data_IF_469364944750
#
_entry.id   IF_469364944750
#
_cell.length_a   1.000
_cell.length_b   1.000
_cell.length_c   1.000
_cell.angle_alpha   90.00
_cell.angle_beta   90.00
_cell.angle_gamma   90.00
#
_symmetry.space_group_name_H-M   'P 1'
#
loop_
_entity.id
_entity.type
_entity.pdbx_description
1 polymer ?
#
# COMPACT_ATOMS: atom_id res chain seq x y z
N UNK A 1 -29.66 59.18 -17.21
CA UNK A 1 -29.35 58.13 -16.09
C UNK A 1 -29.78 56.61 -15.77
N UNK A 2 -30.63 56.72 -15.64
CA UNK A 2 -31.13 55.49 -15.75
C UNK A 2 -31.31 54.46 -16.09
N UNK A 3 -31.59 54.78 -17.23
CA UNK A 3 -31.46 53.04 -19.00
C UNK A 3 -29.83 52.95 -18.52
N UNK A 4 -28.74 53.26 -18.43
CA UNK A 4 -27.26 52.52 -18.56
C UNK A 4 -27.12 51.73 -17.84
N UNK A 5 -27.97 51.69 -16.23
CA UNK A 5 -27.54 50.84 -15.29
C UNK A 5 -28.47 49.66 -15.42
N UNK A 6 -29.09 49.83 -15.86
CA UNK A 6 -30.01 48.16 -16.12
C UNK A 6 -29.85 47.30 -17.21
N UNK A 7 -29.16 48.21 -18.15
CA UNK A 7 -28.52 47.58 -19.22
C UNK A 7 -26.91 46.45 -18.93
N UNK A 8 -26.26 47.20 -18.37
CA UNK A 8 -25.30 46.88 -18.00
C UNK A 8 -25.59 45.66 -16.87
N UNK A 9 -25.62 45.59 -15.99
CA UNK A 9 -26.34 45.20 -14.91
C UNK A 9 -27.11 43.52 -15.24
N UNK A 10 -28.07 43.56 -16.85
CA UNK A 10 -28.63 42.32 -17.05
C UNK A 10 -27.43 41.61 -17.86
N UNK A 11 -26.46 42.34 -18.28
CA UNK A 11 -25.38 41.85 -19.27
C UNK A 11 -24.01 40.99 -18.06
N UNK A 12 -24.04 41.95 -17.37
CA UNK A 12 -22.88 41.27 -16.12
C UNK A 12 -23.78 40.03 -15.36
N UNK A 13 -25.10 39.78 -15.52
CA UNK A 13 -26.11 38.63 -14.77
C UNK A 13 -26.01 37.75 -15.94
N UNK A 14 -26.34 37.75 -17.40
CA UNK A 14 -26.01 36.76 -18.11
C UNK A 14 -24.55 35.97 -18.42
N UNK A 15 -23.36 37.44 -17.56
CA UNK A 15 -22.17 36.79 -18.02
C UNK A 15 -21.77 35.63 -16.88
N UNK A 16 -22.48 36.17 -15.46
CA UNK A 16 -22.40 35.02 -14.36
C UNK A 16 -22.87 34.34 -15.14
N UNK A 17 -24.11 34.14 -15.23
CA UNK A 17 -25.02 33.17 -15.26
C UNK A 17 -23.94 31.73 -16.23
N UNK A 18 -23.39 32.30 -17.49
CA UNK A 18 -23.23 31.77 -18.74
C UNK A 18 -21.20 31.30 -17.76
N UNK A 19 -20.29 31.86 -16.73
CA UNK A 19 -19.81 31.87 -16.17
C UNK A 19 -20.19 30.60 -14.85
N UNK A 20 -20.94 30.51 -14.47
CA UNK A 20 -21.15 29.28 -13.79
C UNK A 20 -21.71 28.17 -14.24
N UNK A 21 -21.33 27.53 -15.49
CA UNK A 21 -21.40 26.66 -16.51
C UNK A 21 -20.59 25.63 -17.12
N UNK A 22 -19.16 26.30 -16.33
CA UNK A 22 -18.12 25.98 -16.91
C UNK A 22 -17.39 25.14 -15.89
N UNK A 23 -17.14 25.54 -14.58
CA UNK A 23 -16.22 25.03 -13.84
C UNK A 23 -16.70 23.62 -12.54
N UNK A 24 -18.22 23.72 -12.71
CA UNK A 24 -18.52 22.29 -11.55
C UNK A 24 -19.36 21.89 -12.57
N UNK A 25 -19.24 20.84 -13.38
CA UNK A 25 -20.04 19.82 -13.68
C UNK A 25 -20.09 19.10 -12.60
N UNK A 26 -21.22 18.65 -11.77
CA UNK A 26 -21.66 17.80 -10.96
C UNK A 26 -21.44 16.68 -10.99
N UNK A 27 -20.43 15.59 -10.51
CA UNK A 27 -20.25 14.38 -10.77
C UNK A 27 -21.81 13.83 -10.45
N UNK A 28 -21.86 12.57 -11.52
CA UNK A 28 -23.20 12.32 -11.59
C UNK A 28 -22.30 10.48 -11.27
N UNK A 29 -23.16 9.57 -11.07
CA UNK A 29 -23.02 8.41 -10.77
C UNK A 29 -23.64 7.40 -12.10
N UNK A 30 -22.30 6.68 -13.06
CA UNK A 30 -22.92 6.37 -14.07
C UNK A 30 -23.25 5.18 -13.81
N UNK A 31 -22.77 4.09 -13.43
CA UNK A 31 -22.76 2.70 -12.97
C UNK A 31 -22.32 2.87 -11.43
N UNK A 32 -22.96 1.59 -10.95
CA UNK A 32 -22.67 0.14 -9.50
C UNK A 32 -22.34 -1.32 -10.35
N UNK A 33 -21.40 -1.60 -10.00
CA UNK A 33 -21.06 -2.98 -10.42
C UNK A 33 -20.04 -3.47 -9.01
N UNK A 34 -20.42 -4.84 -9.28
CA UNK A 34 -19.32 -5.63 -8.36
C UNK A 34 -18.09 -6.05 -9.10
N UNK A 35 -16.68 -5.65 -8.87
CA UNK A 35 -15.78 -6.18 -9.42
C UNK A 35 -14.79 -7.16 -8.88
N UNK A 36 -14.20 -8.16 -8.86
CA UNK A 36 -12.96 -8.83 -8.55
C UNK A 36 -11.63 -8.49 -9.14
N UNK A 37 -11.76 -8.31 -10.33
CA UNK A 37 -10.29 -8.12 -11.17
C UNK A 37 -10.51 -7.31 -12.30
N UNK A 38 -9.31 -5.98 -12.28
CA UNK A 38 -9.34 -5.34 -13.38
C UNK A 38 -7.97 -5.52 -14.11
N UNK A 39 -8.29 -5.24 -15.60
CA UNK A 39 -7.20 -5.68 -16.22
C UNK A 39 -7.10 -4.62 -17.57
N UNK A 40 -6.32 -4.13 -17.30
CA UNK A 40 -5.35 -3.09 -18.50
C UNK A 40 -4.67 -3.40 -19.53
N UNK A 41 -4.85 -2.73 -20.28
CA UNK A 41 -4.22 -3.45 -22.04
C UNK A 41 -3.15 -2.01 -22.90
N UNK A 42 -2.54 -1.89 -22.32
CA UNK A 42 -1.66 -0.88 -23.21
C UNK A 42 -2.06 -0.35 -25.02
N UNK A 43 -2.03 0.66 -25.36
CA UNK A 43 -2.14 0.81 -26.92
C UNK A 43 -1.63 -0.26 -27.60
N UNK A 44 -1.60 -0.24 -29.04
CA UNK A 44 -1.24 -0.57 -29.82
C UNK A 44 -0.26 0.44 -30.91
N UNK A 45 1.47 -0.20 -31.32
CA UNK A 45 1.49 0.62 -31.82
C UNK A 45 1.13 1.41 -32.91
N UNK A 46 -0.40 1.26 -33.58
CA UNK A 46 -1.22 1.68 -34.59
C UNK A 46 -1.84 2.62 -34.01
N UNK A 47 -1.75 3.39 -32.74
CA UNK A 47 -2.96 3.79 -32.26
C UNK A 47 -2.88 5.22 -32.34
N UNK A 48 -3.79 6.13 -32.85
CA UNK A 48 -2.79 7.75 -33.36
C UNK A 48 -3.07 8.56 -32.14
N UNK A 49 -2.89 8.43 -30.79
CA UNK A 49 -2.15 8.75 -29.47
C UNK A 49 -0.66 9.10 -29.47
N UNK A 50 -0.52 9.19 -28.66
CA UNK A 50 0.64 9.33 -28.33
C UNK A 50 1.14 7.96 -26.99
N UNK A 51 1.24 6.75 -27.49
CA UNK A 51 2.17 5.26 -26.87
C UNK A 51 2.63 5.28 -26.17
N UNK A 52 3.94 6.20 -26.31
CA UNK A 52 5.38 6.68 -25.27
C UNK A 52 4.82 6.59 -24.12
N UNK A 53 3.57 7.51 -23.54
CA UNK A 53 3.11 7.53 -22.39
C UNK A 53 2.58 6.73 -21.67
N UNK A 54 2.24 5.63 -22.23
CA UNK A 54 1.71 4.47 -21.48
C UNK A 54 2.63 3.26 -21.14
N UNK A 55 2.09 2.53 -19.75
CA UNK A 55 2.73 1.51 -19.67
C UNK A 55 2.74 0.61 -20.60
N UNK A 56 3.62 0.01 -21.10
CA UNK A 56 3.58 -0.82 -21.94
C UNK A 56 3.80 -2.40 -21.83
N UNK A 57 2.96 -3.06 -20.75
CA UNK A 57 2.92 -4.58 -20.15
C UNK A 57 1.19 -4.16 -20.12
N UNK A 58 0.27 -5.36 -19.61
CA UNK A 58 -0.48 -5.57 -18.99
C UNK A 58 -0.29 -5.66 -17.98
N UNK A 59 -1.28 -4.98 -17.46
CA UNK A 59 -1.45 -4.75 -15.34
C UNK A 59 -2.94 -5.54 -15.21
N UNK A 60 -2.95 -6.53 -14.34
CA UNK A 60 -3.81 -7.25 -13.50
C UNK A 60 -3.89 -6.99 -12.42
N UNK A 61 -5.26 -6.46 -12.01
CA UNK A 61 -5.30 -6.29 -10.44
C UNK A 61 -6.73 -7.29 -9.87
N UNK A 62 -6.32 -8.27 -8.99
CA UNK A 62 -7.49 -9.46 -8.41
C UNK A 62 -7.37 -8.90 -7.10
N UNK A 63 -8.39 -9.45 -6.52
CA UNK A 63 -9.63 -9.71 -5.29
C UNK A 63 -9.00 -11.59 -5.20
N UNK A 64 -8.19 -11.75 -4.63
CA UNK A 64 -7.76 -13.25 -4.51
C UNK A 64 -8.67 -13.53 -2.91
N UNK A 65 -9.23 -14.80 -3.03
CA UNK A 65 -9.22 -15.62 -1.39
C UNK A 65 -8.24 -16.57 -1.16
N UNK A 66 -8.29 -16.23 0.31
CA UNK A 66 -7.34 -17.92 0.97
C UNK A 66 -6.23 -17.33 1.34
N UNK A 67 -5.16 -16.00 0.31
CA UNK A 67 -4.14 -16.25 0.81
C UNK A 67 -4.00 -15.21 2.49
N UNK A 68 -5.17 -14.34 2.60
CA UNK A 68 -4.94 -13.44 3.61
C UNK A 68 -6.67 -14.65 4.95
N UNK A 69 -5.96 -14.69 6.28
CA UNK A 69 -7.23 -15.20 6.71
C UNK A 69 -8.68 -14.14 6.95
N UNK A 70 -8.44 -12.69 6.85
CA UNK A 70 -9.25 -11.89 7.08
C UNK A 70 -10.12 -11.63 5.85
N UNK A 71 -10.12 -11.97 4.61
CA UNK A 71 -11.15 -12.17 3.51
C UNK A 71 -9.92 -11.94 2.21
N UNK A 72 -10.13 -11.08 1.39
CA UNK A 72 -9.67 -10.76 0.02
C UNK A 72 -8.15 -10.23 0.02
N UNK A 73 -7.37 -10.74 -0.74
CA UNK A 73 -5.65 -10.10 -0.69
C UNK A 73 -5.72 -9.50 -1.84
N UNK A 74 -5.47 -8.47 -2.53
CA UNK A 74 -5.13 -8.00 -3.34
C UNK A 74 -3.93 -8.12 -4.08
N UNK A 75 -3.82 -8.56 -5.62
CA UNK A 75 -2.71 -8.94 -6.10
C UNK A 75 -2.63 -7.65 -6.88
N UNK A 76 -1.62 -7.71 -7.87
CA UNK A 76 -0.68 -6.46 -8.85
C UNK A 76 -0.21 -7.98 -9.82
N UNK A 77 -0.45 -8.32 -11.30
CA UNK A 77 0.28 -8.88 -11.62
C UNK A 77 0.22 -7.97 -13.36
N UNK A 78 1.91 -8.39 -13.22
CA UNK A 78 2.41 -7.61 -14.86
C UNK A 78 3.13 -8.60 -15.79
N UNK A 79 3.58 -8.40 -16.76
CA UNK A 79 4.78 -9.04 -17.13
C UNK A 79 6.04 -8.35 -17.30
N UNK A 80 6.94 -9.05 -16.45
CA UNK A 80 8.17 -7.81 -16.69
C UNK A 80 8.70 -8.49 -17.88
N UNK A 81 9.40 -7.26 -18.90
CA UNK A 81 9.71 -6.84 -20.05
C UNK A 81 10.99 -7.63 -20.31
N UNK A 82 11.89 -7.42 -19.48
CA UNK A 82 13.13 -7.72 -19.02
C UNK A 82 13.20 -9.63 -18.95
N UNK A 83 12.32 -10.59 -18.40
CA UNK A 83 12.37 -11.88 -18.17
C UNK A 83 11.74 -12.55 -18.91
N UNK A 84 10.22 -11.80 -19.03
CA UNK A 84 9.13 -12.16 -19.47
C UNK A 84 8.13 -12.94 -18.44
N UNK A 85 8.83 -13.16 -17.59
CA UNK A 85 7.78 -13.87 -15.95
C UNK A 85 7.00 -12.99 -16.24
N UNK A 86 5.57 -13.48 -15.09
CA UNK A 86 4.88 -13.10 -14.79
C UNK A 86 5.62 -12.86 -13.26
N UNK A 87 5.16 -11.37 -12.77
CA UNK A 87 5.70 -10.42 -11.63
C UNK A 87 4.04 -10.41 -10.79
N UNK A 88 4.10 -10.84 -9.42
CA UNK A 88 3.07 -10.16 -8.74
C UNK A 88 3.53 -10.37 -7.06
N UNK A 89 3.07 -8.71 -7.00
CA UNK A 89 2.95 -8.06 -6.39
C UNK A 89 1.60 -7.75 -4.92
N UNK A 90 1.61 -7.92 -3.58
CA UNK A 90 0.24 -7.19 -2.77
C UNK A 90 0.12 -5.60 -3.71
N UNK A 91 -1.62 -5.64 -3.65
CA UNK A 91 -1.86 -4.40 -3.55
C UNK A 91 -2.20 -3.32 -2.83
N UNK A 92 -1.51 -2.16 -2.84
CA UNK A 92 -1.25 -1.00 -2.52
C UNK A 92 -2.93 0.18 -2.37
N UNK A 93 -2.87 1.01 -1.48
CA UNK A 93 -3.79 1.99 -1.44
C UNK A 93 -4.51 2.28 -2.39
N UNK A 94 -3.65 2.62 -4.20
CA UNK A 94 -3.94 2.65 -4.91
C UNK A 94 -5.05 1.38 -5.83
N UNK A 95 -4.20 0.43 -5.53
CA UNK A 95 -5.53 -0.99 -5.81
C UNK A 95 -6.48 -0.57 -5.24
N UNK A 96 -7.01 -0.42 -3.81
CA UNK A 96 -8.11 -0.54 -3.11
C UNK A 96 -8.73 0.72 -4.35
N UNK A 97 -8.23 1.92 -3.80
CA UNK A 97 -9.06 3.25 -5.02
C UNK A 97 -9.78 3.13 -6.20
N UNK A 98 -8.53 2.40 -7.10
CA UNK A 98 -9.25 1.74 -8.20
C UNK A 98 -10.48 0.99 -8.58
N UNK A 99 -10.08 -0.07 -8.00
CA UNK A 99 -11.20 -1.08 -7.80
C UNK A 99 -12.43 -0.11 -6.88
N UNK A 100 -12.66 0.75 -6.24
CA UNK A 100 -13.67 1.70 -5.29
C UNK A 100 -14.40 2.28 -6.79
N UNK A 101 -12.96 3.38 -7.43
CA UNK A 101 -13.79 4.16 -8.26
C UNK A 101 -14.22 3.26 -9.52
N UNK A 102 -14.02 2.84 -9.98
CA UNK A 102 -14.34 1.91 -11.40
C UNK A 102 -15.50 1.09 -10.74
N UNK A 103 -15.65 0.37 -9.98
CA UNK A 103 -17.10 -0.18 -9.21
C UNK A 103 -17.95 0.82 -9.73
N UNK A 104 -18.13 1.87 -8.81
CA UNK A 104 -18.62 3.16 -8.90
C UNK A 104 -18.34 4.57 -9.57
N UNK A 105 -18.40 4.14 -10.84
CA UNK A 105 -17.92 4.76 -11.98
C UNK A 105 -18.76 6.30 -11.72
N UNK A 106 -17.85 7.76 -11.84
CA UNK A 106 -18.42 8.89 -11.67
C UNK A 106 -18.41 9.53 -12.87
N UNK A 107 -19.21 10.35 -13.75
CA UNK A 107 -18.56 11.01 -14.90
C UNK A 107 -19.26 12.22 -14.51
N UNK A 108 -18.04 13.16 -15.25
CA UNK A 108 -18.96 14.36 -15.39
C UNK A 108 -19.27 15.13 -16.82
N UNK A 109 -19.23 13.79 -17.68
CA UNK A 109 -20.54 13.99 -18.71
C UNK A 109 -20.47 12.70 -19.39
N UNK A 110 -22.04 12.71 -20.39
CA UNK A 110 -21.77 11.57 -21.02
C UNK A 110 -22.71 11.72 -22.25
N UNK A 111 -22.18 11.29 -23.31
CA UNK A 111 -22.36 11.68 -25.18
C UNK A 111 -23.26 10.43 -25.55
N UNK A 112 -23.95 10.33 -25.96
CA UNK A 112 -24.44 9.24 -26.71
C UNK A 112 -23.38 9.22 -28.14
N UNK A 113 -23.07 8.15 -29.00
CA UNK A 113 -22.18 8.13 -30.35
C UNK A 113 -23.64 8.26 -31.41
N UNK A 114 -23.32 9.54 -31.76
CA UNK A 114 -24.63 9.55 -32.87
C UNK A 114 -23.75 9.20 -34.56
N UNK A 115 -24.22 8.13 -35.31
CA UNK A 115 -23.70 7.84 -36.32
C UNK A 115 -22.63 6.35 -36.46
N UNK A 116 -22.27 6.16 -37.23
CA UNK A 116 -21.49 4.80 -37.47
C UNK A 116 -20.14 5.19 -37.17
N UNK A 117 -19.36 6.34 -37.11
CA UNK A 117 -17.82 6.96 -36.84
C UNK A 117 -17.74 7.51 -35.35
N UNK A 118 -17.24 7.14 -34.89
CA UNK A 118 -16.40 7.75 -33.66
C UNK A 118 -15.55 8.96 -34.14
N UNK A 119 -15.64 10.31 -33.70
CA UNK A 119 -14.87 11.06 -34.30
C UNK A 119 -13.35 10.74 -33.96
N UNK A 120 -12.53 10.81 -35.25
CA UNK A 120 -11.11 10.75 -34.99
C UNK A 120 -9.68 11.26 -34.11
N UNK A 121 -11.10 12.83 -34.03
CA UNK A 121 -10.10 13.71 -32.58
C UNK A 121 -10.44 13.41 -31.24
N UNK A 122 -11.26 12.44 -31.14
CA UNK A 122 -11.19 11.30 -29.58
C UNK A 122 -10.39 10.73 -29.36
N UNK A 123 -9.74 9.69 -30.67
CA UNK A 123 -8.24 8.89 -30.45
C UNK A 123 -8.77 7.42 -29.86
N UNK A 124 -10.32 6.87 -30.03
CA UNK A 124 -11.10 5.92 -30.02
C UNK A 124 -11.22 5.15 -30.89
N UNK A 125 -10.45 3.88 -30.81
CA UNK A 125 -10.63 2.95 -32.04
C UNK A 125 -9.68 1.50 -31.35
N UNK A 126 -9.99 0.60 -32.43
CA UNK A 126 -9.13 -0.89 -31.73
C UNK A 126 -8.58 -0.90 -31.16
N UNK A 127 -7.02 -0.06 -31.51
CA UNK A 127 -5.84 0.49 -30.99
C UNK A 127 -5.81 0.57 -29.89
N UNK A 128 -6.85 1.58 -29.20
CA UNK A 128 -6.74 2.40 -27.95
C UNK A 128 -6.23 1.44 -26.88
N UNK A 129 -5.90 2.12 -25.74
CA UNK A 129 -5.54 1.18 -24.66
C UNK A 129 -7.20 0.82 -23.97
N UNK A 130 -7.02 0.07 -23.36
CA UNK A 130 -8.49 -0.54 -22.98
C UNK A 130 -8.32 -1.06 -21.25
N UNK A 131 -9.58 -0.84 -20.34
CA UNK A 131 -9.80 -1.67 -19.29
C UNK A 131 -10.81 -2.79 -19.74
N UNK A 132 -10.59 -4.33 -19.03
CA UNK A 132 -11.64 -5.01 -18.59
C UNK A 132 -11.90 -4.91 -17.01
N UNK A 133 -13.38 -4.16 -16.76
CA UNK A 133 -13.49 -4.49 -15.25
C UNK A 133 -14.11 -6.15 -15.47
N UNK A 134 -14.06 -6.79 -14.56
CA UNK A 134 -14.46 -8.50 -14.52
C UNK A 134 -15.11 -8.71 -13.35
N UNK A 135 -15.81 -10.15 -13.00
CA UNK A 135 -16.79 -10.60 -11.83
C UNK A 135 -16.52 -11.78 -11.94
N UNK A 136 -15.45 -12.72 -10.89
CA UNK A 136 -15.35 -13.82 -11.47
C UNK A 136 -14.60 -14.79 -13.19
N UNK A 137 -14.13 -13.93 -13.58
CA UNK A 137 -13.77 -14.27 -14.88
C UNK A 137 -14.21 -13.52 -16.17
N UNK A 138 -16.04 -13.39 -15.63
CA UNK A 138 -16.35 -12.92 -16.84
C UNK A 138 -16.19 -11.27 -17.09
N UNK A 139 -15.77 -10.58 -18.14
CA UNK A 139 -16.34 -9.64 -18.48
C UNK A 139 -17.63 -8.62 -18.51
N UNK A 140 -17.33 -7.85 -17.50
CA UNK A 140 -18.79 -6.36 -17.22
C UNK A 140 -19.02 -5.63 -18.21
N UNK A 141 -17.82 -4.85 -18.10
CA UNK A 141 -17.45 -3.73 -18.94
C UNK A 141 -16.12 -3.58 -19.58
N UNK A 142 -16.58 -2.65 -20.99
CA UNK A 142 -15.10 -3.20 -21.02
C UNK A 142 -14.87 -1.15 -21.78
N UNK A 143 -13.68 -0.74 -21.15
CA UNK A 143 -12.82 0.78 -21.53
C UNK A 143 -11.94 1.09 -22.66
N UNK A 144 -12.58 2.02 -23.44
CA UNK A 144 -11.46 2.32 -24.28
C UNK A 144 -11.51 3.91 -24.27
N UNK A 145 -9.52 3.90 -23.67
CA UNK A 145 -9.15 5.27 -23.44
C UNK A 145 -8.95 6.06 -24.60
N UNK A 146 -9.33 7.20 -24.26
CA UNK A 146 -9.12 8.69 -25.46
C UNK A 146 -8.61 9.19 -25.37
N UNK A 147 -8.34 10.39 -25.68
CA UNK A 147 -7.74 11.71 -26.03
C UNK A 147 -7.89 11.96 -24.32
N UNK A 148 -6.71 12.72 -23.71
CA UNK A 148 -6.74 13.70 -22.33
C UNK A 148 -6.92 15.02 -23.34
N UNK A 149 -7.94 15.87 -22.44
CA UNK A 149 -8.05 16.86 -22.04
C UNK A 149 -7.30 18.08 -22.33
N UNK A 150 -6.42 18.46 -22.90
CA UNK A 150 -5.29 19.81 -22.36
C UNK A 150 -6.30 20.31 -21.46
N UNK A 151 -5.46 20.95 -20.33
CA UNK A 151 -5.75 22.19 -19.41
C UNK A 151 -6.79 21.75 -18.70
N UNK A 152 -7.36 20.34 -18.87
CA UNK A 152 -8.49 20.05 -17.73
C UNK A 152 -8.22 18.69 -17.07
N UNK A 153 -8.65 18.49 -15.89
CA UNK A 153 -8.24 17.15 -15.22
C UNK A 153 -9.19 16.16 -15.64
N UNK A 154 -9.62 15.51 -16.78
CA UNK A 154 -10.73 14.82 -17.49
C UNK A 154 -10.35 14.10 -18.74
N UNK A 155 -10.56 12.89 -18.81
CA UNK A 155 -10.05 11.77 -19.78
C UNK A 155 -11.76 11.74 -20.63
N UNK A 156 -11.47 11.04 -21.93
CA UNK A 156 -12.20 11.08 -22.71
C UNK A 156 -11.77 9.35 -22.51
N UNK A 157 -13.39 8.63 -22.48
CA UNK A 157 -13.20 7.60 -22.37
C UNK A 157 -14.32 6.52 -23.11
N UNK A 158 -14.50 5.55 -23.70
CA UNK A 158 -15.77 4.91 -24.43
C UNK A 158 -15.78 3.90 -23.31
N UNK A 159 -17.47 3.75 -23.33
CA UNK A 159 -18.08 2.16 -23.08
C UNK A 159 -19.67 1.91 -23.91
N UNK A 160 -19.60 0.92 -24.11
CA UNK A 160 -20.78 0.31 -25.35
C UNK A 160 -20.81 1.28 -26.11
N UNK A 161 -21.86 2.40 -26.23
CA UNK A 161 -22.11 3.09 -27.16
C UNK A 161 -21.97 4.68 -26.51
N UNK A 162 -21.50 4.73 -25.29
CA UNK A 162 -21.57 6.26 -25.11
C UNK A 162 -20.12 6.18 -24.96
N UNK A 163 -19.75 8.01 -24.62
CA UNK A 163 -18.28 8.62 -24.56
C UNK A 163 -18.85 9.13 -23.20
N UNK A 164 -17.82 8.88 -22.28
CA UNK A 164 -17.78 9.79 -20.99
C UNK A 164 -16.77 10.50 -21.12
N UNK A 165 -16.86 11.36 -19.65
CA UNK A 165 -15.65 12.34 -19.66
C UNK A 165 -15.78 11.85 -17.97
N UNK A 166 -14.32 11.40 -17.73
CA UNK A 166 -14.07 11.09 -16.51
C UNK A 166 -12.53 11.80 -15.79
N UNK A 167 -12.79 11.48 -14.71
CA UNK A 167 -11.53 12.04 -13.95
C UNK A 167 -10.26 11.98 -14.57
N UNK A 168 -9.19 12.60 -14.79
CA UNK A 168 -8.27 12.21 -15.67
C UNK A 168 -7.36 10.88 -14.67
N UNK A 169 -7.12 11.44 -13.36
CA UNK A 169 -6.84 10.04 -12.49
C UNK A 169 -6.57 9.03 -12.40
N UNK A 170 -7.91 8.76 -12.50
CA UNK A 170 -8.50 7.09 -12.33
C UNK A 170 -7.89 6.31 -13.68
N UNK A 171 -7.51 6.97 -14.75
CA UNK A 171 -6.91 6.29 -15.99
C UNK A 171 -5.49 6.73 -16.04
N UNK A 172 -4.90 7.77 -15.31
CA UNK A 172 -3.60 8.08 -15.43
C UNK A 172 -2.95 7.60 -14.36
N UNK A 173 -3.25 6.57 -13.65
CA UNK A 173 -2.67 5.71 -12.87
C UNK A 173 -1.73 4.46 -13.75
N UNK A 174 -3.03 4.06 -14.71
CA UNK A 174 -2.07 3.15 -15.50
C UNK A 174 -0.88 3.34 -16.37
N UNK A 175 -1.27 4.84 -16.98
CA UNK A 175 0.27 4.96 -17.40
C UNK A 175 1.10 5.21 -16.81
N UNK A 176 1.03 5.50 -15.65
CA UNK A 176 2.30 5.71 -14.40
C UNK A 176 2.75 3.65 -14.57
N UNK A 177 2.29 2.88 -14.34
CA UNK A 177 2.34 1.46 -14.35
C UNK A 177 2.77 1.08 -13.24
N UNK A 178 2.95 -0.44 -13.05
CA UNK A 178 2.54 -1.05 -12.04
C UNK A 178 3.04 -0.73 -10.83
N UNK A 179 3.95 0.15 -10.38
CA UNK A 179 4.34 0.77 -9.55
C UNK A 179 3.48 1.31 -8.63
N UNK A 180 2.61 2.15 -9.33
CA UNK A 180 1.53 2.91 -8.95
C UNK A 180 0.36 2.56 -7.68
N UNK A 181 0.64 0.92 -8.10
CA UNK A 181 -0.39 -0.18 -7.11
C UNK A 181 0.24 -0.40 -6.42
N UNK A 182 1.32 -1.03 -6.17
CA UNK A 182 2.34 -1.57 -5.60
C UNK A 182 2.14 -1.51 -3.67
N UNK A 183 2.03 -2.30 -3.22
CA UNK A 183 2.39 -1.88 -1.80
C UNK A 183 3.73 -1.66 -1.29
N UNK A 184 3.61 -0.16 -0.69
CA UNK A 184 5.56 0.05 -0.29
C UNK A 184 5.30 -0.37 1.14
N UNK A 185 4.73 -0.15 1.68
CA UNK A 185 4.89 -0.56 3.30
C UNK A 185 5.14 -1.82 3.54
N UNK A 186 5.87 -2.49 3.69
CA UNK A 186 6.23 -3.50 4.24
C UNK A 186 4.58 -4.63 4.98
N UNK A 187 4.05 -4.27 6.04
CA UNK A 187 3.83 -4.39 6.84
C UNK A 187 2.46 -3.24 6.52
N UNK A 188 1.12 -3.44 6.50
CA UNK A 188 0.11 -3.03 6.24
C UNK A 188 -0.77 -2.87 7.35
N UNK A 189 -1.19 -2.52 8.15
CA UNK A 189 -1.87 -2.94 9.53
C UNK A 189 -3.48 -2.40 9.44
N UNK A 190 -3.26 -1.27 8.63
CA UNK A 190 -4.78 -0.86 8.46
C UNK A 190 -5.35 -0.68 9.76
N UNK A 191 -6.27 -1.31 10.08
CA UNK A 191 -6.92 -1.15 11.78
C UNK A 191 -6.21 -2.17 13.16
N UNK A 192 -5.22 -2.86 12.25
CA UNK A 192 -5.02 -4.02 12.98
C UNK A 192 -3.43 -3.74 13.67
N UNK A 193 -3.04 -4.70 14.43
CA UNK A 193 -1.77 -4.61 15.17
C UNK A 193 -0.94 -5.69 15.18
N UNK A 194 0.33 -5.47 15.27
CA UNK A 194 1.33 -6.27 15.55
C UNK A 194 1.09 -7.49 16.66
N UNK A 195 0.87 -8.49 16.46
CA UNK A 195 0.41 -9.02 18.15
C UNK A 195 2.01 -10.40 18.41
N UNK A 196 2.54 -10.62 17.58
CA UNK A 196 3.67 -11.44 17.64
C UNK A 196 4.80 -11.41 16.71
N UNK A 197 6.51 -11.31 16.87
CA UNK A 197 7.21 -10.89 16.13
C UNK A 197 8.33 -12.02 16.66
N UNK A 198 8.86 -13.08 15.40
CA UNK A 198 9.83 -13.86 15.34
C UNK A 198 11.20 -13.16 14.71
N UNK A 199 12.34 -12.93 15.17
CA UNK A 199 13.71 -12.62 14.52
C UNK A 199 14.43 -14.02 14.34
N UNK A 200 14.75 -14.52 13.62
CA UNK A 200 16.02 -15.16 13.29
C UNK A 200 16.85 -15.12 12.37
N UNK A 201 18.23 -15.41 12.91
CA UNK A 201 19.50 -14.96 12.36
C UNK A 201 20.64 -15.87 13.45
N UNK A 202 21.44 -16.53 12.16
CA UNK A 202 22.79 -17.51 12.15
C UNK A 202 22.48 -18.18 13.73
N UNK A 203 21.38 -19.35 13.61
CA UNK A 203 21.01 -20.37 14.65
C UNK A 203 20.35 -19.27 16.26
N UNK A 204 20.25 -17.74 16.32
CA UNK A 204 19.70 -17.15 17.23
C UNK A 204 18.29 -17.14 16.34
N UNK A 205 17.48 -17.07 17.43
CA UNK A 205 15.93 -16.79 17.76
C UNK A 205 15.04 -16.01 18.48
N UNK A 206 14.92 -14.84 18.15
CA UNK A 206 14.27 -13.78 19.27
C UNK A 206 12.84 -13.87 18.95
N UNK A 207 11.44 -14.51 19.87
CA UNK A 207 10.03 -14.15 20.06
C UNK A 207 9.79 -13.68 21.02
N UNK A 208 9.19 -12.49 20.11
CA UNK A 208 7.87 -11.27 21.21
C UNK A 208 6.78 -11.60 20.93
N UNK A 209 6.00 -11.56 22.26
CA UNK A 209 4.65 -11.22 21.94
C UNK A 209 4.40 -9.90 22.36
N UNK A 210 3.66 -9.35 22.19
CA UNK A 210 2.68 -8.01 21.95
C UNK A 210 1.01 -8.30 22.48
N UNK A 211 0.76 -7.35 23.45
CA UNK A 211 -0.72 -7.11 23.77
C UNK A 211 -0.98 -5.76 23.41
N UNK A 212 -0.88 -5.21 22.33
CA UNK A 212 -1.77 -3.81 22.10
C UNK A 212 -3.20 -3.27 23.00
N UNK A 213 -2.72 -2.06 23.70
CA UNK A 213 -4.01 -1.80 24.38
C UNK A 213 -4.06 -0.30 24.09
N UNK A 214 -5.23 0.14 24.99
CA UNK A 214 -5.63 2.19 24.29
C UNK A 214 -5.68 2.33 25.48
N UNK A 215 -4.82 3.52 25.91
CA UNK A 215 -4.87 4.61 27.18
C UNK A 215 -4.81 5.46 26.55
N UNK A 216 -6.12 6.00 27.13
CA UNK A 216 -7.29 7.11 26.68
C UNK A 216 -7.14 6.96 25.30
N UNK A 217 -6.78 7.81 24.18
CA UNK A 217 -6.64 8.11 22.84
C UNK A 217 -5.61 7.32 21.70
N UNK A 218 -4.36 7.06 22.69
CA UNK A 218 -2.88 6.47 22.41
C UNK A 218 -3.10 5.28 22.39
N UNK A 219 -2.89 4.03 21.44
CA UNK A 219 -2.82 2.95 21.06
C UNK A 219 -0.98 2.90 21.57
N UNK A 220 -1.22 1.60 23.03
CA UNK A 220 0.18 1.64 23.14
C UNK A 220 0.48 -0.21 23.10
N UNK A 221 1.70 -0.33 23.41
CA UNK A 221 1.82 -1.93 22.79
C UNK A 221 2.80 -2.56 24.41
N UNK A 222 2.61 -3.82 24.92
CA UNK A 222 2.88 -4.40 25.78
C UNK A 222 3.98 -5.56 25.24
N UNK A 223 4.94 -5.59 25.27
CA UNK A 223 5.92 -6.55 24.88
C UNK A 223 6.70 -7.26 25.78
N UNK A 224 6.56 -8.60 25.43
CA UNK A 224 7.38 -9.77 26.35
C UNK A 224 7.98 -10.59 25.31
N UNK A 225 9.44 -10.71 25.69
CA UNK A 225 10.19 -11.53 25.32
C UNK A 225 10.03 -13.04 25.88
N UNK A 226 9.64 -14.21 25.25
CA UNK A 226 9.26 -15.26 25.13
C UNK A 226 10.34 -16.55 24.70
N UNK A 227 11.62 -15.95 24.02
CA UNK A 227 12.47 -16.75 24.00
C UNK A 227 13.92 -15.96 25.14
N UNK A 228 14.41 -17.65 25.85
CA UNK A 228 14.94 -17.55 26.84
C UNK A 228 14.55 -17.22 27.76
N UNK A 229 15.16 -16.37 28.85
CA UNK A 229 14.35 -15.67 29.76
C UNK A 229 12.83 -14.78 29.50
N UNK A 230 11.57 -15.59 29.94
CA UNK A 230 10.32 -14.11 30.12
C UNK A 230 10.84 -13.35 30.59
N UNK A 231 10.38 -12.20 29.77
CA UNK A 231 11.08 -11.06 30.09
C UNK A 231 9.68 -10.12 29.92
N UNK A 232 9.24 -8.95 30.80
CA UNK A 232 8.60 -7.63 30.31
C UNK A 232 9.74 -6.73 29.84
N UNK A 233 9.58 -6.08 28.72
CA UNK A 233 10.64 -5.32 27.84
C UNK A 233 10.06 -3.51 28.54
N UNK A 234 10.92 -2.97 28.99
CA UNK A 234 10.77 -1.76 28.59
C UNK A 234 9.99 -0.97 27.58
N UNK A 235 9.09 -0.11 27.70
CA UNK A 235 7.83 0.58 27.36
C UNK A 235 8.61 1.12 26.05
N UNK A 236 10.24 1.87 25.86
CA UNK A 236 10.57 3.15 25.18
C UNK A 236 11.51 1.50 24.09
N UNK A 237 12.11 0.41 25.09
CA UNK A 237 12.50 -0.71 23.37
C UNK A 237 11.04 -1.60 22.68
N UNK A 238 10.13 -1.81 23.46
CA UNK A 238 8.85 -2.01 22.74
C UNK A 238 8.22 -1.06 21.86
N UNK A 239 8.42 0.06 22.14
CA UNK A 239 8.06 1.02 21.05
C UNK A 239 8.93 1.03 19.94
N UNK A 240 10.08 1.55 20.28
CA UNK A 240 11.37 1.15 19.13
C UNK A 240 11.08 0.01 18.77
N UNK A 241 11.12 -1.14 18.90
CA UNK A 241 10.70 -2.56 18.19
C UNK A 241 9.44 -2.41 17.35
N UNK A 242 9.02 -2.26 17.76
CA UNK A 242 7.25 -2.23 17.01
C UNK A 242 7.24 -0.88 15.80
N UNK A 243 7.96 0.49 16.08
CA UNK A 243 8.25 1.34 15.22
C UNK A 243 9.20 0.88 13.83
N UNK A 244 10.32 -0.02 14.60
CA UNK A 244 10.80 -0.65 13.46
C UNK A 244 10.33 -1.91 12.76
N UNK A 245 9.85 -2.33 12.99
CA UNK A 245 8.50 -3.28 12.49
C UNK A 245 7.98 -2.54 11.40
N UNK A 246 6.99 -1.86 11.87
CA UNK A 246 5.78 -1.34 10.80
C UNK A 246 6.48 -0.41 9.97
N UNK A 247 7.47 0.21 10.29
CA UNK A 247 7.75 1.66 9.68
C UNK A 247 9.23 0.79 8.19
N UNK A 248 8.90 -0.15 8.30
CA UNK A 248 10.12 -0.75 6.68
C UNK A 248 9.11 -0.12 5.47
N UNK A 249 9.96 0.06 4.46
CA UNK A 249 9.35 0.03 3.14
C UNK A 249 10.20 0.07 2.32
N UNK A 250 9.76 -0.82 1.13
CA UNK A 250 10.40 -1.02 -0.39
C UNK A 250 10.89 0.09 -0.73
N UNK A 251 12.03 0.75 -0.96
CA UNK A 251 12.95 2.11 -1.20
C UNK A 251 13.05 1.53 -2.71
N UNK A 252 13.41 0.14 -3.61
CA UNK A 252 13.48 0.03 -4.77
C UNK A 252 13.29 -0.80 -5.43
N UNK A 253 12.01 -1.12 -6.86
CA UNK A 253 11.86 -2.55 -7.46
C UNK A 253 13.04 -2.16 -8.51
N UNK A 254 13.09 -3.86 -8.60
CA UNK A 254 13.82 -3.94 -9.56
C UNK A 254 13.66 -3.66 -11.09
N UNK A 255 12.68 -3.05 -11.67
CA UNK A 255 11.81 -2.82 -12.61
C UNK A 255 11.47 -0.94 -12.67
N UNK A 256 11.89 -0.91 -11.57
CA UNK A 256 12.33 1.18 -11.43
C UNK A 256 13.37 1.99 -12.11
N UNK A 257 13.01 2.73 -12.89
CA UNK A 257 13.97 3.64 -13.32
C UNK A 257 15.53 3.22 -13.09
N UNK A 258 15.90 3.29 -12.00
CA UNK A 258 17.07 2.81 -11.44
C UNK A 258 17.52 1.75 -10.59
N UNK A 259 16.51 0.62 -10.49
CA UNK A 259 16.82 -0.80 -10.59
C UNK A 259 17.39 -1.84 -11.37
N UNK A 260 18.14 -3.00 -10.92
CA UNK A 260 19.11 -3.51 -10.91
C UNK A 260 18.17 -4.69 -11.80
N UNK A 261 17.19 -4.61 -12.66
CA UNK A 261 16.44 -5.96 -13.19
C UNK A 261 15.90 -7.26 -12.18
N UNK A 262 14.82 -7.40 -12.87
CA UNK A 262 14.67 -8.90 -11.95
C UNK A 262 15.51 -9.72 -11.96
N UNK A 263 16.39 -9.78 -13.57
CA UNK A 263 17.30 -11.73 -13.65
C UNK A 263 18.35 -10.58 -12.47
N UNK A 264 19.00 -10.31 -12.01
CA UNK A 264 19.83 -9.95 -11.08
C UNK A 264 19.34 -10.07 -9.24
N UNK A 265 17.68 -9.46 -9.46
CA UNK A 265 17.26 -9.63 -8.01
C UNK A 265 16.96 -11.08 -7.76
N UNK A 266 16.80 -11.93 -8.38
CA UNK A 266 16.43 -13.62 -8.75
C UNK A 266 17.77 -14.11 -8.25
N UNK A 267 18.77 -13.48 -8.66
CA UNK A 267 20.18 -14.31 -8.45
C UNK A 267 20.61 -13.87 -7.32
N UNK A 268 20.17 -12.91 -6.66
CA UNK A 268 20.91 -12.39 -5.27
C UNK A 268 20.07 -12.57 -4.36
N UNK A 269 18.62 -13.30 -4.73
CA UNK A 269 18.18 -14.25 -3.68
C UNK A 269 18.10 -15.59 -3.59
N UNK A 270 19.15 -16.20 -4.46
CA UNK A 270 19.23 -18.06 -4.94
C UNK A 270 19.83 -18.34 -4.07
N UNK A 271 20.59 -17.13 -2.95
CA UNK A 271 21.53 -17.62 -1.64
C UNK A 271 20.60 -17.63 0.28
N UNK A 272 21.25 -18.51 0.52
CA UNK A 272 20.66 -18.31 1.83
C UNK A 272 20.10 -16.86 2.65
N UNK A 273 18.75 -16.50 3.20
CA UNK A 273 18.70 -15.40 3.68
C UNK A 273 19.67 -15.37 5.36
N UNK A 274 20.28 -14.09 4.91
CA UNK A 274 20.88 -13.55 6.17
C UNK A 274 20.05 -13.57 7.62
N UNK A 275 19.10 -12.74 7.43
CA UNK A 275 17.79 -12.81 8.36
C UNK A 275 16.48 -13.08 8.21
N UNK A 276 15.63 -13.35 9.14
CA UNK A 276 14.03 -13.44 8.60
C UNK A 276 13.60 -12.92 9.61
N UNK A 277 12.10 -12.47 9.51
CA UNK A 277 11.13 -11.41 10.03
C UNK A 277 10.48 -12.11 10.05
N UNK A 278 9.56 -13.00 11.27
CA UNK A 278 8.08 -13.28 10.66
C UNK A 278 7.25 -12.53 11.83
N UNK A 279 5.85 -11.75 11.20
CA UNK A 279 5.38 -11.18 11.67
C UNK A 279 4.14 -11.75 12.12
N UNK A 280 3.02 -12.01 13.24
CA UNK A 280 1.64 -12.24 13.28
C UNK A 280 1.15 -11.01 13.44
N UNK A 281 -0.32 -10.53 12.62
CA UNK A 281 -1.21 -9.21 12.72
C UNK A 281 -2.71 -9.87 13.55
N UNK A 282 -2.91 -9.08 14.07
CA UNK A 282 -4.63 -9.66 15.13
C UNK A 282 -5.28 -9.96 14.06
N UNK A 283 -5.67 -9.85 12.75
CA UNK A 283 -6.23 -10.99 11.92
C UNK A 283 -6.25 -12.12 11.88
N UNK A 284 -5.16 -12.34 12.40
CA UNK A 284 -4.17 -14.04 12.06
C UNK A 284 -3.21 -13.97 11.12
N UNK A 285 -3.26 -12.94 10.19
CA UNK A 285 -2.21 -13.11 9.13
C UNK A 285 -0.66 -13.51 9.66
N UNK A 286 0.19 -13.73 8.99
CA UNK A 286 1.84 -14.02 9.31
C UNK A 286 2.47 -13.47 7.86
N UNK A 287 3.30 -12.15 8.07
CA UNK A 287 3.96 -12.00 7.06
C UNK A 287 5.48 -12.54 7.90
N UNK A 288 5.91 -12.63 6.86
CA UNK A 288 7.58 -13.47 6.88
C UNK A 288 8.52 -12.72 5.48
N UNK A 289 9.56 -11.35 6.29
CA UNK A 289 10.51 -10.73 5.45
C UNK A 289 11.46 -11.88 5.76
N UNK A 290 12.25 -11.80 4.39
CA UNK A 290 13.50 -12.35 4.51
C UNK A 290 14.70 -11.44 3.73
N UNK A 291 15.77 -11.56 4.30
CA UNK A 291 16.80 -10.82 4.35
C UNK A 291 17.86 -10.94 3.49
N UNK A 292 18.48 -11.05 2.70
CA UNK A 292 19.44 -11.24 1.85
C UNK A 292 21.00 -10.37 1.75
N UNK A 293 22.02 -11.21 1.42
CA UNK A 293 23.38 -10.61 1.52
C UNK A 293 23.47 -9.17 0.58
N UNK A 294 24.20 -8.12 1.51
CA UNK A 294 23.67 -6.54 1.01
C UNK A 294 24.40 -7.11 -0.58
N UNK A 295 23.53 -5.69 -1.27
CA UNK A 295 24.47 -5.33 -2.43
C UNK A 295 24.20 -3.97 -2.91
N UNK A 296 25.25 -3.30 -3.78
CA UNK A 296 25.07 -1.99 -4.52
C UNK A 296 24.54 -2.02 -5.70
N UNK A 297 23.44 -0.77 -5.60
CA UNK A 297 23.01 -0.47 -7.04
C UNK A 297 22.80 0.93 -7.07
N UNK A 298 23.73 1.33 -7.81
CA UNK A 298 24.02 3.24 -8.33
C UNK A 298 24.53 3.53 -7.20
N UNK A 299 25.49 3.00 -6.79
CA UNK A 299 26.23 3.58 -5.20
C UNK A 299 25.03 3.74 -3.60
N UNK A 300 24.27 3.07 -3.80
CA UNK A 300 23.41 3.17 -2.61
C UNK A 300 23.44 1.54 -1.91
N UNK A 301 23.94 1.39 -1.06
CA UNK A 301 23.68 -0.17 -0.68
C UNK A 301 22.24 -0.20 0.27
N UNK A 302 22.00 -1.24 -0.44
CA UNK A 302 20.68 -2.29 -0.52
C UNK A 302 20.58 -3.43 -0.02
N UNK A 303 19.62 -3.80 0.94
CA UNK A 303 19.29 -5.17 0.83
C UNK A 303 18.45 -5.71 0.03
N UNK A 304 18.65 -7.24 -0.89
CA UNK A 304 17.47 -7.86 -1.49
C UNK A 304 16.15 -8.33 -0.26
N UNK A 305 15.40 -7.96 -0.29
CA UNK A 305 14.30 -8.85 0.40
C UNK A 305 13.11 -9.54 -0.18
N UNK A 306 12.40 -10.71 0.44
CA UNK A 306 11.53 -11.02 -0.53
C UNK A 306 10.08 -11.00 1.18
N UNK A 307 8.91 -10.65 0.75
CA UNK A 307 8.00 -10.81 1.33
C UNK A 307 6.87 -11.75 1.21
N UNK A 308 6.90 -12.88 2.46
CA UNK A 308 5.48 -13.89 2.26
C UNK A 308 4.45 -13.42 3.00
N UNK A 309 3.51 -14.27 2.32
CA UNK A 309 2.47 -14.05 3.23
C UNK A 309 1.67 -15.01 3.59
N UNK A 310 1.54 -15.59 4.61
CA UNK A 310 0.72 -16.62 5.17
C UNK A 310 1.13 -18.24 4.48
N UNK A 311 2.80 -18.07 3.91
CA UNK A 311 3.22 -19.02 3.17
C UNK A 311 2.62 -19.30 1.96
N UNK A 312 1.67 -18.48 1.50
CA UNK A 312 0.86 -19.06 0.22
C UNK A 312 0.91 -18.07 -0.59
N UNK A 313 1.46 -16.77 -0.50
CA UNK A 313 1.80 -15.66 -1.28
C UNK A 313 3.01 -15.52 -1.31
N UNK A 314 4.00 -15.06 -2.27
CA UNK A 314 5.47 -14.75 -2.34
C UNK A 314 5.41 -13.93 -3.04
N UNK A 315 6.43 -12.45 -2.80
CA UNK A 315 6.38 -11.35 -3.91
C UNK A 315 7.84 -12.12 -4.13
N UNK A 316 7.47 -11.23 -5.58
CA UNK A 316 9.27 -11.30 -6.92
C UNK A 316 10.25 -10.61 -5.34
N UNK A 317 11.63 -10.20 -5.13
CA UNK A 317 12.70 -9.96 -5.01
C UNK A 317 12.53 -8.17 -4.94
N UNK A 318 12.61 -7.11 -3.78
CA UNK A 318 12.45 -6.08 -3.65
C UNK A 318 14.02 -5.62 -2.87
N UNK A 319 14.41 -4.65 -2.83
CA UNK A 319 14.96 -3.67 -2.52
C UNK A 319 15.02 -2.78 -0.94
N UNK A 320 15.11 -2.75 -0.13
CA UNK A 320 15.20 -2.09 1.34
C UNK A 320 16.58 -1.69 1.45
N UNK A 321 16.91 -0.25 1.99
CA UNK A 321 18.08 0.44 2.39
C UNK A 321 18.66 -0.68 3.05
N UNK A 322 20.36 -1.04 3.48
CA UNK A 322 21.40 -0.90 4.27
C UNK A 322 21.20 -0.32 5.70
N UNK A 323 20.76 1.08 5.98
CA UNK A 323 20.62 1.85 7.00
C UNK A 323 19.27 1.22 7.70
N UNK A 324 18.45 0.84 6.71
CA UNK A 324 16.73 0.82 7.17
C UNK A 324 17.33 -0.63 8.02
N UNK A 325 17.71 -1.66 7.78
CA UNK A 325 18.35 -2.99 8.17
C UNK A 325 19.03 -3.17 8.95
N UNK A 326 20.22 -1.87 9.37
CA UNK A 326 20.96 -1.60 10.42
C UNK A 326 20.71 -1.91 11.39
N UNK A 327 19.64 -0.34 11.78
CA UNK A 327 18.71 -0.08 12.47
C UNK A 327 17.43 -0.96 12.80
N UNK A 328 17.16 -1.85 12.31
CA UNK A 328 16.19 -3.27 12.94
C UNK A 328 17.31 -4.19 13.62
N UNK A 329 18.22 -4.18 13.04
CA UNK A 329 19.42 -5.26 14.04
C UNK A 329 20.26 -4.41 15.08
N UNK A 330 20.28 -3.35 15.33
CA UNK A 330 20.37 -2.29 16.88
C UNK A 330 19.27 -2.86 17.80
N UNK A 331 18.51 -2.51 16.88
CA UNK A 331 16.92 -2.97 17.85
C UNK A 331 16.82 -4.38 18.85
N UNK A 332 16.75 -5.07 17.51
CA UNK A 332 17.41 -7.08 17.96
C UNK A 332 18.74 -6.86 18.67
N UNK A 333 19.90 -6.34 18.49
CA UNK A 333 20.82 -6.43 19.44
C UNK A 333 20.65 -5.88 21.28
N UNK A 334 19.64 -5.15 21.17
CA UNK A 334 19.02 -4.49 22.37
C UNK A 334 17.93 -5.50 22.90
N UNK A 335 17.35 -5.77 22.33
CA UNK A 335 16.06 -6.55 23.09
C UNK A 335 16.82 -8.48 23.24
N UNK A 336 17.92 -8.74 22.37
CA UNK A 336 18.77 -10.08 23.31
C UNK A 336 19.21 -9.40 24.59
N UNK A 337 20.04 -8.21 24.92
CA UNK A 337 20.60 -7.80 25.92
C UNK A 337 19.21 -7.21 27.50
N UNK A 338 18.34 -7.36 26.72
CA UNK A 338 17.27 -6.98 27.52
C UNK A 338 17.27 -7.93 28.79
N UNK A 339 17.13 -7.18 29.99
CA UNK A 339 17.30 -8.23 31.36
C UNK A 339 15.50 -7.43 31.81
N UNK A 340 15.29 -8.47 32.94
CA UNK A 340 13.74 -8.33 33.24
C UNK A 340 14.34 -6.97 34.23
N UNK A 341 13.01 -5.99 33.93
CA UNK A 341 12.54 -4.92 34.85
C UNK A 341 12.49 -5.46 36.61
N UNK A 342 13.49 -4.81 37.04
CA UNK A 342 13.34 -4.78 38.70
C UNK A 342 12.08 -3.51 39.29
N UNK A 343 10.86 -4.38 39.76
CA UNK A 343 10.21 -3.46 40.13
C UNK A 343 10.76 -2.33 41.08
N UNK A 344 10.41 -1.37 40.76
CA UNK A 344 10.36 -0.21 41.77
C UNK A 344 10.57 -0.97 43.89
N UNK A 345 11.69 -0.88 44.01
CA UNK A 345 11.38 -1.50 45.58
C UNK A 345 10.77 0.12 46.43
N UNK A 346 9.45 -0.21 46.72
CA UNK A 346 8.72 0.67 46.96
C UNK A 346 9.74 1.66 48.57
N UNK A 347 9.91 3.18 48.45
CA UNK A 347 10.37 3.51 49.06
C UNK A 347 9.81 3.69 50.30
N UNK A 348 8.38 3.68 50.62
CA UNK A 348 7.55 3.58 51.62
C UNK A 348 7.90 2.68 52.82
N UNK A 349 8.69 1.70 52.71
CA UNK A 349 9.16 0.52 54.10
C UNK A 349 10.53 1.11 54.74
N UNK A 350 10.92 2.25 54.68
CA UNK A 350 11.83 3.19 55.69
C UNK A 350 11.77 4.19 56.40
N UNK A 351 10.22 4.35 56.67
CA UNK A 351 10.06 5.15 57.57
C UNK A 351 8.85 4.27 58.96
N UNK A 352 9.70 3.02 59.48
CA UNK A 352 9.17 2.70 60.78
C UNK A 352 9.72 2.35 61.37
N UNK A 353 9.46 3.02 62.43
CA UNK A 353 10.41 3.31 63.91
C UNK A 353 10.77 1.73 64.74
N UNK A 354 11.38 1.60 65.58
CA UNK A 354 11.57 0.45 66.05
C UNK A 354 10.81 -0.09 67.19
N UNK A 355 9.90 -1.01 67.14
CA UNK A 355 9.82 -1.48 69.02
C UNK A 355 10.61 -2.23 69.13
N UNK A 356 11.16 -1.85 70.28
CA UNK A 356 11.56 -2.54 71.43
C UNK A 356 10.36 -2.27 72.63
N UNK A 357 9.93 -3.14 72.83
CA UNK A 357 9.00 -3.53 74.30
C UNK A 357 9.69 -4.57 74.93
N UNK A 358 10.30 -4.33 75.72
CA UNK A 358 10.96 -5.30 77.14
C UNK A 358 9.64 -5.85 77.63
N UNK A 359 9.33 -7.03 78.27
CA UNK A 359 8.52 -7.87 78.98
C UNK A 359 9.14 -7.63 80.40
N UNK A 360 8.30 -6.39 81.56
CA UNK A 360 8.71 -6.66 82.80
C UNK A 360 7.94 -7.35 83.89
N UNK A 361 7.90 -8.38 84.47
CA UNK A 361 7.23 -9.05 84.75
C UNK A 361 6.53 -8.20 86.11
N UNK A 362 5.40 -8.47 86.42
CA UNK A 362 4.85 -8.18 88.31
C UNK A 362 4.44 -9.43 88.54
N UNK A 363 4.96 -10.03 89.78
CA UNK A 363 4.60 -10.65 90.71
C UNK A 363 5.01 -10.05 92.14
N UNK A 364 3.99 -9.49 92.70
CA UNK A 364 3.17 -9.75 93.59
C UNK A 364 2.49 -9.11 93.94
#
# INVERSE_FOLDING_TARGET
MAFFIFRVSRTCAQFFLFRRKKEERSEVSFWEIDIDEIEYQPPTNFWDGEVSIFYKSSIFLKKRKGISESGNFLTIESKDLETGDTIVFEGGYNSENIFRELSVLKVKGVEPIQGEKISTSLQLNENSPKIYLKSSGKILKTIWIGKKKTGDSTRIVKEGNEILIIQANTIDRFTRGIGEFRQKQLINLKDESVVETIWEEEGKTIRLDNHPFKEKTIKKNFWRRLSGKLITLEQTLGDSWNNQVVGQLVELYPDDPNGAGYAIAKRLTAVPADASLKIRISNGDWITLRYYPKTNINSIDYRPAIRIVNGKFSEPPFYIREDSFLRLKEVVGNLEKAEQKKEPVNQNDQNGLPKNLTPKNDRR
#
